data_IF_319216059899
#
_entry.id   IF_319216059899
#
_cell.length_a   1.000
_cell.length_b   1.000
_cell.length_c   1.000
_cell.angle_alpha   90.00
_cell.angle_beta   90.00
_cell.angle_gamma   90.00
#
_symmetry.space_group_name_H-M   'P 1'
#
loop_
_entity.id
_entity.type
_entity.pdbx_description
1 polymer ?
#
# COMPACT_ATOMS: atom_id res chain seq x y z
N UNK A 1 -32.47 -9.85 -6.00
CA UNK A 1 -31.35 -8.38 -6.14
C UNK A 1 -30.37 -8.30 -5.77
N UNK A 2 -29.46 -8.04 -6.28
CA UNK A 2 -28.19 -7.99 -5.06
C UNK A 2 -27.86 -6.74 -4.69
N UNK A 3 -27.47 -7.16 -2.99
CA UNK A 3 -27.66 -5.66 -1.87
C UNK A 3 -26.89 -4.29 -2.77
N UNK A 4 -27.21 -3.56 -2.39
CA UNK A 4 -26.32 -1.89 -3.19
C UNK A 4 -25.13 -2.07 -2.15
N UNK A 5 -24.25 -1.77 -2.79
CA UNK A 5 -22.61 -1.58 -1.85
C UNK A 5 -22.11 -0.74 -2.67
N UNK A 6 -21.27 -0.08 -1.47
CA UNK A 6 -20.46 1.09 -1.77
C UNK A 6 -19.28 0.89 -2.91
N UNK A 7 -18.49 1.79 -3.32
CA UNK A 7 -16.84 1.38 -3.87
C UNK A 7 -16.39 0.51 -3.33
N UNK A 8 -16.05 0.56 -2.37
CA UNK A 8 -15.29 0.29 -1.11
C UNK A 8 -15.87 -1.66 -1.17
N UNK A 9 -16.63 -2.05 -0.53
CA UNK A 9 -17.49 -3.04 -0.70
C UNK A 9 -17.41 -3.77 -1.89
N UNK A 10 -17.64 -2.85 -3.34
CA UNK A 10 -17.53 -3.73 -4.52
C UNK A 10 -15.54 -4.07 -4.57
N UNK A 11 -15.30 -3.48 -4.31
CA UNK A 11 -13.70 -3.79 -4.87
C UNK A 11 -13.25 -4.83 -3.62
N UNK A 12 -13.63 -4.86 -2.37
CA UNK A 12 -13.50 -6.08 -1.41
C UNK A 12 -13.70 -7.15 -1.62
N UNK A 13 -15.32 -7.29 -2.20
CA UNK A 13 -15.95 -8.34 -2.52
C UNK A 13 -15.26 -9.02 -3.79
N UNK A 14 -14.74 -8.42 -4.42
CA UNK A 14 -13.92 -9.22 -5.99
C UNK A 14 -13.00 -9.38 -5.49
N UNK A 15 -11.80 -9.35 -4.36
CA UNK A 15 -10.85 -9.52 -4.01
C UNK A 15 -11.09 -10.90 -3.09
N UNK A 16 -12.01 -10.67 -2.91
CA UNK A 16 -12.47 -12.08 -1.70
C UNK A 16 -13.09 -13.12 -2.10
N UNK A 17 -13.44 -12.98 -3.22
CA UNK A 17 -13.91 -13.97 -4.47
C UNK A 17 -15.53 -13.94 -3.74
N UNK A 18 -16.16 -13.03 -3.35
CA UNK A 18 -17.38 -13.09 -2.99
C UNK A 18 -18.15 -12.46 -3.71
N UNK A 19 -19.98 -12.79 -3.90
CA UNK A 19 -21.17 -11.84 -4.69
C UNK A 19 -20.68 -10.20 -3.79
N UNK A 20 -21.03 -10.45 -2.43
CA UNK A 20 -21.09 -9.31 -1.72
C UNK A 20 -20.59 -9.19 -0.27
N UNK A 21 -19.99 -8.07 0.58
CA UNK A 21 -19.64 -7.85 1.48
C UNK A 21 -20.26 -7.37 1.96
N UNK A 22 -20.68 -7.01 3.54
CA UNK A 22 -21.15 -5.75 4.31
C UNK A 22 -20.16 -5.35 5.52
N UNK A 23 -20.48 -4.05 5.89
CA UNK A 23 -19.63 -3.18 6.96
C UNK A 23 -19.01 -3.84 7.74
N UNK A 24 -18.52 -4.28 8.59
CA UNK A 24 -18.49 -5.22 9.87
C UNK A 24 -17.60 -6.16 9.68
N UNK A 25 -18.35 -6.82 8.07
CA UNK A 25 -17.89 -8.66 7.61
C UNK A 25 -15.75 -8.85 7.68
N UNK A 26 -15.28 -9.98 8.32
CA UNK A 26 -14.21 -10.08 8.31
C UNK A 26 -14.08 -10.62 7.04
N UNK A 27 -12.92 -10.75 5.90
CA UNK A 27 -12.56 -11.40 4.86
C UNK A 27 -11.07 -11.41 4.96
N UNK A 28 -11.21 -12.55 3.82
CA UNK A 28 -9.78 -12.48 3.23
C UNK A 28 -9.93 -12.36 1.95
N UNK A 29 -8.72 -11.11 1.63
CA UNK A 29 -8.95 -10.57 0.24
C UNK A 29 -7.35 -11.24 -0.32
N UNK A 30 -7.54 -11.34 -2.05
CA UNK A 30 -6.17 -11.25 -3.10
C UNK A 30 -5.58 -8.92 -2.84
N UNK A 31 -4.86 -9.02 -2.75
CA UNK A 31 -4.03 -7.67 -2.67
C UNK A 31 -3.18 -7.02 -3.90
N UNK A 32 -3.22 -6.55 -5.02
CA UNK A 32 -2.62 -6.06 -6.05
C UNK A 32 -0.99 -5.24 -6.38
N UNK A 33 -1.07 -4.79 -4.87
CA UNK A 33 -0.05 -4.51 -4.51
C UNK A 33 0.67 -4.06 -2.83
N UNK A 34 1.60 -4.36 -2.79
CA UNK A 34 2.28 -4.69 -1.31
C UNK A 34 3.62 -3.57 -1.51
N UNK A 35 3.43 -2.24 -1.04
CA UNK A 35 4.33 -0.97 -0.78
C UNK A 35 5.02 -1.20 0.77
N UNK A 36 6.65 -0.75 0.58
CA UNK A 36 6.98 -0.64 1.47
C UNK A 36 8.59 0.50 1.32
N UNK A 37 8.87 1.34 1.91
CA UNK A 37 9.63 2.03 1.84
C UNK A 37 11.01 1.71 3.00
N UNK A 38 11.69 2.97 2.73
CA UNK A 38 13.43 2.08 3.59
C UNK A 38 12.80 2.87 5.23
N UNK A 39 11.82 3.80 5.49
CA UNK A 39 11.77 3.10 6.81
C UNK A 39 10.91 1.86 7.35
N UNK A 40 9.88 0.97 6.74
CA UNK A 40 8.76 0.54 7.08
C UNK A 40 9.12 -1.15 6.74
N UNK A 41 10.11 -1.09 5.31
CA UNK A 41 10.43 -2.12 4.45
C UNK A 41 11.41 -3.10 5.64
N UNK A 42 12.45 -2.39 6.46
CA UNK A 42 13.15 -3.68 7.44
C UNK A 42 12.54 -3.72 8.18
N UNK A 43 11.37 -2.92 8.52
CA UNK A 43 10.88 -4.15 10.08
C UNK A 43 10.17 -4.88 9.56
N UNK A 44 8.97 -4.93 8.39
CA UNK A 44 8.37 -5.85 8.05
C UNK A 44 9.18 -7.22 7.13
N UNK A 45 10.53 -7.13 6.75
CA UNK A 45 11.34 -7.97 6.23
C UNK A 45 11.98 -8.80 7.51
N UNK A 46 12.34 -8.02 8.64
CA UNK A 46 12.33 -8.95 10.02
C UNK A 46 11.57 -10.21 10.31
N UNK A 47 10.17 -9.15 10.30
CA UNK A 47 9.45 -10.51 10.55
C UNK A 47 9.04 -11.38 9.51
N UNK A 48 9.34 -10.73 8.19
CA UNK A 48 9.47 -11.87 6.89
C UNK A 48 10.23 -13.17 7.21
N UNK A 49 11.50 -12.65 7.62
CA UNK A 49 12.28 -14.05 7.85
C UNK A 49 12.27 -14.65 9.57
N UNK A 50 11.38 -13.51 10.27
CA UNK A 50 11.43 -14.55 11.51
C UNK A 50 10.67 -15.20 11.58
N UNK A 51 9.38 -15.27 10.98
CA UNK A 51 8.28 -16.00 10.44
C UNK A 51 8.62 -17.22 9.79
N UNK A 52 10.02 -17.21 9.04
CA UNK A 52 10.62 -18.91 7.72
C UNK A 52 10.42 -18.22 6.66
N UNK A 53 9.68 -17.24 6.29
CA UNK A 53 8.89 -16.86 5.24
C UNK A 53 9.98 -16.83 4.53
N UNK A 54 9.99 -17.77 3.20
CA UNK A 54 11.48 -17.84 2.04
C UNK A 54 11.26 -17.11 0.54
N UNK A 55 9.88 -16.91 0.27
CA UNK A 55 9.54 -16.60 -1.49
C UNK A 55 8.43 -15.61 -1.05
N UNK A 56 8.38 -14.34 -1.86
CA UNK A 56 7.40 -13.32 -2.31
C UNK A 56 6.32 -14.09 -3.23
N UNK A 57 5.48 -13.84 -3.25
CA UNK A 57 3.87 -14.54 -3.76
C UNK A 57 4.22 -13.82 -5.22
N UNK A 58 4.52 -12.66 -5.59
CA UNK A 58 4.66 -12.37 -6.89
C UNK A 58 5.73 -11.22 -6.79
N UNK A 59 7.03 -11.01 -7.37
CA UNK A 59 7.85 -9.92 -7.85
C UNK A 59 7.48 -8.48 -8.31
N UNK A 60 6.75 -8.58 -9.14
CA UNK A 60 6.20 -7.81 -9.58
C UNK A 60 4.97 -7.11 -9.06
N UNK A 61 4.38 -7.66 -7.89
CA UNK A 61 3.27 -6.59 -7.39
C UNK A 61 3.86 -6.57 -5.91
N UNK A 62 5.18 -6.31 -5.63
CA UNK A 62 5.82 -5.88 -4.48
C UNK A 62 6.13 -4.41 -4.85
N UNK A 63 6.25 -2.68 -4.15
CA UNK A 63 7.20 -2.03 -4.70
C UNK A 63 8.01 -1.60 -3.78
N UNK A 64 9.01 -1.04 -3.52
CA UNK A 64 9.95 -0.89 -2.37
C UNK A 64 10.47 0.53 -3.08
N UNK A 65 10.74 1.64 -2.31
CA UNK A 65 11.31 3.14 -2.51
C UNK A 65 12.03 3.44 -1.51
N UNK A 66 12.75 4.21 -1.55
CA UNK A 66 14.30 4.53 -0.91
C UNK A 66 13.96 5.99 -1.00
N UNK A 67 12.89 6.40 -0.54
CA UNK A 67 12.29 8.21 -0.07
C UNK A 67 12.60 8.60 0.62
N UNK A 68 12.30 8.24 2.01
CA UNK A 68 12.74 8.57 3.42
C UNK A 68 13.95 9.16 4.04
N UNK A 69 14.72 8.38 3.73
CA UNK A 69 16.25 8.40 4.33
C UNK A 69 17.03 8.87 3.09
N UNK A 70 17.05 8.84 2.22
CA UNK A 70 17.50 9.55 1.06
C UNK A 70 17.46 11.17 0.80
N UNK A 71 18.70 11.78 0.62
CA UNK A 71 20.24 11.04 0.77
C UNK A 71 20.10 10.87 2.46
N UNK A 72 21.16 9.46 2.65
CA UNK A 72 21.23 9.06 4.05
C UNK A 72 21.75 10.19 4.85
N UNK A 73 21.55 10.93 6.09
CA UNK A 73 21.91 11.56 7.15
C UNK A 73 22.56 10.93 8.04
N UNK A 74 22.90 9.65 8.14
CA UNK A 74 23.61 8.95 9.19
C UNK A 74 24.04 7.76 8.55
N UNK A 75 24.66 6.74 9.50
CA UNK A 75 25.23 5.10 9.25
C UNK A 75 23.55 4.72 9.67
N UNK A 76 22.52 4.97 10.94
CA UNK A 76 21.41 3.86 10.30
C UNK A 76 20.68 4.19 9.19
N UNK A 77 20.35 5.49 8.47
CA UNK A 77 19.55 5.53 7.83
C UNK A 77 19.79 4.97 6.47
N UNK A 78 21.47 4.73 6.68
CA UNK A 78 22.19 4.49 5.03
C UNK A 78 21.90 2.86 5.35
N UNK A 79 22.07 1.91 6.78
CA UNK A 79 22.21 0.50 7.33
C UNK A 79 20.36 0.16 6.98
N UNK A 80 19.33 1.33 7.81
CA UNK A 80 17.71 0.61 6.84
C UNK A 80 17.76 0.56 5.03
N UNK A 81 18.39 1.45 4.48
CA UNK A 81 18.64 1.90 2.86
C UNK A 81 18.90 0.23 2.74
N UNK A 82 19.88 -0.03 2.74
CA UNK A 82 21.00 -1.00 2.73
C UNK A 82 19.85 -2.60 2.83
N UNK A 83 19.35 -2.91 3.49
CA UNK A 83 18.63 -3.56 4.04
C UNK A 83 17.50 -3.71 2.90
N UNK A 84 16.51 -2.67 2.46
CA UNK A 84 15.77 -3.07 1.94
C UNK A 84 16.20 -3.34 0.16
N UNK A 85 17.44 -2.63 -0.17
CA UNK A 85 17.84 -2.81 -0.92
C UNK A 85 18.30 -4.48 -0.88
N UNK A 86 19.34 -5.07 -0.26
CA UNK A 86 19.84 -6.42 -0.44
C UNK A 86 18.69 -7.05 -0.06
N UNK A 87 17.40 -7.15 0.53
CA UNK A 87 15.92 -7.69 0.07
C UNK A 87 15.58 -7.65 -1.13
N UNK A 88 15.30 -6.41 -1.66
CA UNK A 88 14.92 -6.37 -2.79
C UNK A 88 15.37 -7.08 -4.00
N UNK A 89 16.68 -7.04 -4.15
CA UNK A 89 17.77 -7.87 -4.92
C UNK A 89 17.81 -9.29 -4.69
N UNK A 90 17.53 -9.85 -3.64
CA UNK A 90 17.63 -11.10 -2.91
C UNK A 90 16.32 -12.14 -3.57
N UNK A 91 14.97 -11.38 -3.65
CA UNK A 91 13.62 -11.58 -3.95
C UNK A 91 13.39 -10.88 -5.54
N UNK A 92 14.60 -10.99 -6.15
CA UNK A 92 14.08 -10.20 -7.13
C UNK A 92 13.00 -9.15 -7.24
N UNK A 93 12.53 -8.02 -6.71
CA UNK A 93 11.88 -7.29 -6.68
C UNK A 93 11.83 -6.67 -7.37
N UNK A 94 10.79 -6.45 -9.10
CA UNK A 94 11.03 -5.85 -10.21
C UNK A 94 10.64 -4.03 -10.22
N UNK A 95 9.81 -4.06 -8.60
CA UNK A 95 9.45 -2.55 -8.70
C UNK A 95 10.06 -1.88 -7.68
N UNK A 96 12.07 -1.75 -7.98
CA UNK A 96 12.78 -1.14 -7.00
C UNK A 96 12.92 0.24 -7.19
N UNK A 97 12.84 1.21 -6.40
CA UNK A 97 13.29 2.44 -6.42
C UNK A 97 14.45 2.76 -5.66
N UNK A 98 15.44 2.67 -6.28
CA UNK A 98 17.02 3.22 -5.49
C UNK A 98 17.43 4.44 -5.73
N UNK A 99 18.22 5.11 -5.10
CA UNK A 99 18.54 6.37 -5.61
C UNK A 99 18.77 6.23 -7.43
N UNK A 100 18.13 7.50 -7.65
CA UNK A 100 17.98 8.29 -9.26
C UNK A 100 17.41 7.93 -9.46
N UNK A 101 16.49 6.91 -9.18
CA UNK A 101 15.09 6.48 -9.65
C UNK A 101 13.91 6.41 -8.90
N UNK A 102 14.06 6.50 -7.85
CA UNK A 102 13.11 7.06 -6.73
C UNK A 102 12.18 8.78 -6.77
N UNK A 103 11.51 8.63 -6.04
CA UNK A 103 10.68 9.62 -6.16
C UNK A 103 9.86 9.73 -4.65
N UNK A 104 8.97 10.55 -4.61
CA UNK A 104 7.80 10.70 -3.46
C UNK A 104 7.20 9.22 -3.93
N UNK A 105 7.05 7.96 -2.66
CA UNK A 105 6.40 6.68 -3.18
C UNK A 105 5.15 6.68 -3.73
N UNK A 106 4.04 7.80 -2.32
CA UNK A 106 2.74 8.10 -3.12
C UNK A 106 2.55 8.87 -4.38
N UNK A 107 3.33 9.24 -4.93
CA UNK A 107 3.47 10.02 -6.22
C UNK A 107 3.48 9.30 -7.34
N UNK A 108 5.29 8.78 -6.84
CA UNK A 108 5.83 7.33 -8.10
C UNK A 108 4.77 6.58 -8.68
N UNK A 109 4.57 5.66 -7.33
CA UNK A 109 3.57 4.69 -7.98
C UNK A 109 2.59 4.88 -8.93
N UNK A 110 1.52 6.14 -8.67
CA UNK A 110 0.81 6.46 -9.43
C UNK A 110 1.35 6.71 -11.11
N UNK A 111 2.76 7.35 -11.07
CA UNK A 111 2.79 8.01 -12.28
C UNK A 111 3.89 6.76 -12.94
N UNK A 112 3.86 5.95 -12.26
CA UNK A 112 4.48 4.51 -12.96
C UNK A 112 3.62 3.09 -13.28
N UNK A 113 1.87 4.24 -13.26
CA UNK A 113 0.76 3.26 -13.93
C UNK A 113 0.90 1.88 -12.31
N UNK A 114 1.84 1.68 -11.16
CA UNK A 114 1.56 0.46 -10.51
C UNK A 114 0.39 0.60 -9.48
N UNK A 115 -0.11 1.51 -9.65
CA UNK A 115 -2.01 1.64 -8.77
C UNK A 115 -2.73 2.13 -9.49
N UNK A 116 -3.72 1.65 -9.68
CA UNK A 116 -4.91 1.77 -10.81
C UNK A 116 -6.56 1.74 -9.69
N UNK A 117 -7.34 1.81 -10.66
CA UNK A 117 -8.87 2.01 -9.78
C UNK A 117 -9.24 0.55 -9.37
N UNK A 118 -9.63 0.07 -8.38
CA UNK A 118 -10.08 -1.05 -8.63
C UNK A 118 -8.82 -1.60 -7.79
N UNK A 119 -8.17 -1.55 -7.74
CA UNK A 119 -7.20 -2.45 -6.48
C UNK A 119 -7.12 -2.18 -4.91
N UNK A 120 -6.55 -3.57 -4.64
CA UNK A 120 -6.72 -3.76 -3.43
C UNK A 120 -5.02 -3.13 -3.02
N UNK A 121 -4.51 -2.37 -2.29
CA UNK A 121 -3.52 -1.89 -1.93
C UNK A 121 -2.73 -1.71 -0.70
N UNK A 122 -1.62 -2.33 0.16
CA UNK A 122 -1.34 -2.52 1.42
C UNK A 122 0.10 -1.89 1.53
N UNK A 123 0.28 -1.24 2.39
CA UNK A 123 1.32 -0.57 2.88
C UNK A 123 1.13 -1.22 4.47
N UNK A 124 3.27 -0.51 4.85
CA UNK A 124 3.24 -0.10 6.22
C UNK A 124 3.43 1.28 6.30
N UNK A 125 3.07 1.93 5.59
CA UNK A 125 3.01 3.30 5.93
C UNK A 125 1.51 3.87 5.58
N UNK A 126 1.83 4.86 7.04
CA UNK A 126 0.38 5.40 7.60
C UNK A 126 -0.34 6.13 6.53
N UNK A 127 0.05 6.89 5.06
CA UNK A 127 -0.27 7.48 3.91
C UNK A 127 -0.45 6.36 2.32
N UNK A 128 -0.55 5.25 3.37
CA UNK A 128 -0.77 4.23 1.83
C UNK A 128 -1.96 4.66 1.24
N UNK A 129 -3.32 5.19 2.45
CA UNK A 129 -4.52 5.44 1.96
C UNK A 129 -4.36 6.81 0.38
N UNK A 130 -3.78 7.24 0.40
CA UNK A 130 -3.53 8.11 -0.52
C UNK A 130 -4.08 7.84 -1.81
N UNK A 131 -4.06 6.66 -2.19
CA UNK A 131 -4.47 5.91 -3.70
C UNK A 131 -6.04 5.52 -3.75
N UNK A 132 -6.55 6.08 -2.45
CA UNK A 132 -8.39 5.63 -2.68
C UNK A 132 -8.72 7.01 -3.53
N UNK A 133 -7.95 8.48 -3.59
CA UNK A 133 -7.90 9.07 -4.71
C UNK A 133 -8.11 9.05 -6.29
N UNK A 134 -7.45 7.70 -6.29
CA UNK A 134 -7.21 6.89 -8.03
C UNK A 134 -8.08 6.20 -7.84
N UNK A 135 -9.54 5.64 -6.50
CA UNK A 135 -10.34 4.75 -6.59
C UNK A 135 -10.02 3.32 -6.37
N UNK A 136 -8.50 2.72 -5.69
CA UNK A 136 -8.43 1.70 -5.08
C UNK A 136 -8.84 1.84 -3.62
N UNK A 137 -8.70 0.56 -3.29
CA UNK A 137 -9.15 0.22 -1.85
C UNK A 137 -7.69 0.20 -1.37
N UNK A 138 -7.07 1.03 -1.01
CA UNK A 138 -5.60 1.10 -0.21
C UNK A 138 -5.78 1.71 1.57
N UNK A 139 -4.74 0.78 2.18
CA UNK A 139 -4.69 0.88 3.31
C UNK A 139 -3.40 0.93 4.14
N UNK A 140 -2.88 1.68 5.33
CA UNK A 140 -1.94 1.16 5.97
C UNK A 140 -2.10 -0.09 6.56
N UNK A 141 -1.00 -0.78 6.89
CA UNK A 141 -0.69 -2.15 7.69
C UNK A 141 -0.02 -2.46 8.93
N UNK A 142 -0.05 -3.37 9.80
CA UNK A 142 1.23 -3.27 10.31
C UNK A 142 2.51 -4.01 9.59
N UNK A 143 3.58 -4.00 10.18
CA UNK A 143 4.97 -4.55 9.04
C UNK A 143 4.50 -6.08 9.71
N UNK A 144 3.49 -6.79 10.44
CA UNK A 144 3.62 -8.27 10.16
C UNK A 144 2.53 -8.43 9.12
N UNK A 145 1.54 -7.47 8.96
CA UNK A 145 0.36 -7.89 7.96
C UNK A 145 1.36 -7.80 6.65
N UNK A 146 2.06 -6.69 6.57
CA UNK A 146 2.97 -6.20 5.05
C UNK A 146 3.87 -8.06 4.95
N UNK A 147 4.03 -8.18 5.89
CA UNK A 147 5.33 -9.73 5.33
C UNK A 147 4.44 -10.63 5.13
N UNK A 148 3.33 -11.07 5.45
CA UNK A 148 2.42 -11.91 5.15
C UNK A 148 2.18 -11.42 3.55
N UNK A 149 1.31 -10.33 3.96
CA UNK A 149 0.96 -9.76 2.44
C UNK A 149 1.87 -10.02 1.36
N UNK A 150 3.10 -9.71 1.67
CA UNK A 150 4.83 -10.10 0.63
C UNK A 150 4.60 -11.58 0.29
N UNK A 151 4.52 -12.46 1.39
CA UNK A 151 5.04 -14.00 1.24
C UNK A 151 3.44 -14.40 0.69
N UNK A 152 2.12 -13.88 0.41
CA UNK A 152 1.01 -14.77 0.67
C UNK A 152 0.20 -14.00 -1.14
N UNK A 153 0.15 -12.92 -1.26
CA UNK A 153 -0.32 -11.67 -1.73
C UNK A 153 -2.09 -11.76 -1.37
N UNK A 154 -2.27 -11.87 -0.03
CA UNK A 154 -3.22 -11.66 0.69
C UNK A 154 -3.56 -11.17 2.08
N UNK A 155 -4.53 -10.40 2.30
CA UNK A 155 -4.53 -9.86 4.03
C UNK A 155 -6.18 -9.49 3.84
N UNK A 156 -6.19 -9.72 5.30
CA UNK A 156 -7.47 -9.43 6.38
C UNK A 156 -7.85 -8.44 6.40
N UNK A 157 -9.41 -8.05 5.79
CA UNK A 157 -9.63 -6.99 6.38
C UNK A 157 -10.79 -6.91 7.08
N UNK A 158 -11.59 -6.12 7.83
CA UNK A 158 -12.77 -6.12 8.06
C UNK A 158 -13.06 -4.84 7.60
N UNK A 159 -14.16 -5.45 6.64
CA UNK A 159 -15.14 -4.24 5.50
C UNK A 159 -15.60 -3.14 6.46
N UNK A 160 -14.74 -1.66 6.02
CA UNK A 160 -14.99 -1.18 6.69
C UNK A 160 -16.68 -0.06 6.59
N UNK A 161 -17.27 0.28 7.29
CA UNK A 161 -18.16 1.55 7.12
C UNK A 161 -17.89 2.51 6.44
N UNK A 162 -18.56 2.92 5.21
CA UNK A 162 -18.45 4.37 4.24
C UNK A 162 -18.71 5.58 5.48
N UNK A 163 -18.32 6.64 5.34
CA UNK A 163 -18.81 7.95 5.46
C UNK A 163 -18.16 8.92 4.37
N UNK A 164 -20.17 9.18 3.67
CA UNK A 164 -20.02 10.32 2.16
C UNK A 164 -19.55 11.22 2.96
N UNK A 165 -18.61 12.10 2.48
CA UNK A 165 -18.55 13.14 2.17
C UNK A 165 -19.27 14.09 1.04
N UNK A 166 -20.03 15.43 1.01
CA UNK A 166 -20.30 15.87 -0.15
C UNK A 166 -19.98 17.66 -0.12
N UNK A 167 -18.95 17.61 -0.76
CA UNK A 167 -18.50 19.05 -0.90
C UNK A 167 -19.03 19.97 -1.88
N UNK A 168 -19.52 21.28 -1.62
CA UNK A 168 -20.97 22.01 -1.99
C UNK A 168 -19.88 23.42 -2.08
N UNK A 169 -20.21 24.33 -2.94
CA UNK A 169 -19.53 25.52 -3.46
C UNK A 169 -18.29 25.18 -3.96
N UNK A 170 -17.34 26.50 -4.10
CA UNK A 170 -16.21 26.67 -4.50
C UNK A 170 -15.18 27.05 -3.63
N UNK A 171 -14.02 26.56 -3.54
CA UNK A 171 -12.39 27.20 -3.14
C UNK A 171 -12.18 28.10 -3.01
N UNK A 172 -11.85 29.18 -2.06
CA UNK A 172 -11.28 30.02 -1.94
C UNK A 172 -10.01 30.57 -3.19
N UNK A 173 -10.09 31.90 -3.47
CA UNK A 173 -8.93 32.21 -4.48
C UNK A 173 -7.23 31.25 -3.79
N UNK A 174 -7.17 30.87 -2.87
CA UNK A 174 -6.10 30.82 -1.99
C UNK A 174 -6.09 29.51 -1.65
N UNK A 175 -7.11 28.79 -1.23
CA UNK A 175 -7.63 27.77 -0.92
C UNK A 175 -7.44 26.37 -2.14
N UNK A 176 -6.79 24.82 -1.96
CA UNK A 176 -6.75 23.88 -2.50
C UNK A 176 -6.90 22.54 -2.17
N UNK A 177 -6.65 21.47 -2.93
CA UNK A 177 -7.28 20.42 -2.42
C UNK A 177 -6.58 19.92 -0.88
N UNK A 178 -5.60 20.56 -0.81
CA UNK A 178 -4.66 20.09 0.44
C UNK A 178 -5.15 20.58 1.91
N UNK A 179 -6.06 21.90 1.34
CA UNK A 179 -7.06 22.45 2.25
C UNK A 179 -7.60 21.08 3.01
N UNK A 180 -8.45 21.03 2.06
CA UNK A 180 -9.74 20.16 1.87
C UNK A 180 -9.66 18.91 3.13
N UNK A 181 -8.30 18.47 2.55
CA UNK A 181 -8.13 16.96 3.11
C UNK A 181 -7.65 17.18 4.44
N UNK A 182 -7.21 18.07 4.65
CA UNK A 182 -6.38 18.21 6.14
C UNK A 182 -7.30 18.46 6.96
#
# INVERSE_FOLDING_TARGET
MSKPMTMTQKVLARHAGLDEVSGGQLIMANVDLVLGNDVTSPVAINEFEKNGLENVFDKTKIAMVLDHFTPNKDIKAAEQCKRTRDFAYEKDILNFFDVGEMGVEHALLPEKGLVTCGDVVIGADSHTCTYGALGAFSTGVGSTDMAFGMATGKAWFKVPSAIKFNLTGKLSKYETGKDVIL
#
